data_IF_358473517123
#
_entry.id   IF_358473517123
#
_cell.length_a   1.000
_cell.length_b   1.000
_cell.length_c   1.000
_cell.angle_alpha   90.00
_cell.angle_beta   90.00
_cell.angle_gamma   90.00
#
_symmetry.space_group_name_H-M   'P 1'
#
loop_
_entity.id
_entity.type
_entity.pdbx_description
1 polymer ?
#
# COMPACT_ATOMS: atom_id res chain seq x y z
N UNK A 1 16.30 75.09 -25.76
CA UNK A 1 15.03 74.35 -25.28
C UNK A 1 15.62 72.93 -25.63
N UNK A 2 16.18 72.24 -24.81
CA UNK A 2 16.79 71.17 -24.39
C UNK A 2 15.52 70.23 -23.55
N UNK A 3 14.63 69.35 -24.13
CA UNK A 3 14.08 68.71 -24.00
C UNK A 3 14.38 67.30 -23.30
N UNK A 4 14.55 66.79 -21.88
CA UNK A 4 15.13 66.10 -20.95
C UNK A 4 14.02 64.95 -21.61
N UNK A 5 14.33 64.23 -21.97
CA UNK A 5 13.31 62.45 -22.13
C UNK A 5 13.91 61.98 -20.57
N UNK A 6 13.03 61.24 -19.30
CA UNK A 6 13.49 60.65 -18.56
C UNK A 6 12.91 59.56 -19.03
N UNK A 7 13.66 58.14 -19.46
CA UNK A 7 12.78 56.75 -19.18
C UNK A 7 12.97 56.23 -18.26
N UNK A 8 11.44 56.02 -17.58
CA UNK A 8 11.20 55.21 -16.55
C UNK A 8 11.85 53.60 -16.96
N UNK A 9 12.33 53.09 -16.96
CA UNK A 9 13.07 51.80 -16.76
C UNK A 9 12.31 50.92 -15.48
N UNK A 10 10.91 50.43 -15.71
CA UNK A 10 10.45 49.56 -14.87
C UNK A 10 11.14 48.22 -15.04
N UNK A 11 11.89 48.12 -13.72
CA UNK A 11 11.99 46.84 -13.80
C UNK A 11 10.86 45.92 -12.68
N UNK A 12 10.55 45.00 -14.04
CA UNK A 12 9.88 43.85 -13.15
C UNK A 12 11.00 42.93 -12.78
N UNK A 13 11.04 42.69 -11.08
CA UNK A 13 11.37 41.76 -10.58
C UNK A 13 10.52 40.78 -10.28
N UNK A 14 10.76 39.82 -11.14
CA UNK A 14 9.97 38.12 -10.81
C UNK A 14 10.74 37.50 -9.69
N UNK A 15 9.84 37.71 -8.48
CA UNK A 15 10.23 37.05 -7.80
C UNK A 15 10.05 35.13 -8.15
N UNK A 16 10.72 34.78 -8.59
CA UNK A 16 11.14 33.20 -8.77
C UNK A 16 10.90 32.75 -6.93
N UNK A 17 9.61 32.20 -7.17
CA UNK A 17 9.57 31.16 -5.74
C UNK A 17 10.08 30.20 -5.66
N UNK A 18 11.41 30.32 -4.97
CA UNK A 18 12.36 29.25 -4.70
C UNK A 18 11.68 27.82 -4.16
N UNK A 19 11.46 26.91 -4.93
CA UNK A 19 10.31 26.03 -3.83
C UNK A 19 11.35 25.10 -3.26
N UNK A 20 11.28 25.10 -2.03
CA UNK A 20 12.26 24.39 -0.84
C UNK A 20 11.39 22.92 -1.06
N UNK A 21 12.46 22.28 -1.48
CA UNK A 21 12.53 20.39 -1.04
C UNK A 21 12.22 20.14 0.63
N UNK A 22 11.21 19.55 0.15
CA UNK A 22 9.83 19.51 1.50
C UNK A 22 10.40 17.68 2.03
N UNK A 23 10.80 17.16 2.92
CA UNK A 23 10.43 16.08 3.33
C UNK A 23 9.24 15.43 4.09
N UNK A 24 8.80 14.83 3.48
CA UNK A 24 7.28 14.12 3.88
C UNK A 24 7.78 12.56 4.53
N UNK A 25 6.87 12.36 5.42
CA UNK A 25 6.83 11.65 6.17
C UNK A 25 5.43 10.33 5.81
N UNK A 26 5.91 9.49 5.07
CA UNK A 26 4.40 8.56 4.48
C UNK A 26 4.36 6.92 5.75
N UNK A 27 2.92 6.90 6.03
CA UNK A 27 2.66 5.42 6.50
C UNK A 27 1.86 4.54 5.45
N UNK A 28 3.00 3.66 4.97
CA UNK A 28 2.61 2.74 3.87
C UNK A 28 2.33 1.52 4.11
N UNK A 29 1.17 0.88 3.59
CA UNK A 29 0.65 -0.55 4.34
C UNK A 29 1.58 -1.84 3.82
N UNK A 30 2.36 -2.64 4.02
CA UNK A 30 3.05 -2.91 3.81
C UNK A 30 3.23 -4.17 2.48
N UNK A 31 1.72 -4.26 2.05
CA UNK A 31 1.77 -5.12 0.40
C UNK A 31 2.01 -3.60 -0.63
N UNK A 32 1.75 -2.92 -0.38
CA UNK A 32 2.35 -1.96 -1.27
C UNK A 32 3.81 -0.73 -1.44
N UNK A 33 4.25 -1.90 -0.40
CA UNK A 33 6.50 -1.41 -0.52
C UNK A 33 6.92 -1.51 -1.68
N UNK A 34 6.51 -2.10 -2.67
CA UNK A 34 7.57 -2.27 -3.79
C UNK A 34 6.99 -1.38 -4.86
N UNK A 35 5.23 -0.75 -4.95
CA UNK A 35 4.80 0.10 -5.68
C UNK A 35 5.39 1.72 -5.28
N UNK A 36 5.27 1.77 -3.84
CA UNK A 36 5.72 3.18 -3.02
C UNK A 36 6.99 3.80 -3.27
N UNK A 37 7.93 2.80 -3.21
CA UNK A 37 9.15 2.92 -3.31
C UNK A 37 9.62 3.52 -4.75
N UNK A 38 9.58 2.86 -5.71
CA UNK A 38 9.56 3.04 -7.03
C UNK A 38 8.43 4.52 -7.63
N UNK A 39 6.93 4.63 -7.01
CA UNK A 39 6.28 6.16 -6.88
C UNK A 39 7.30 6.99 -6.75
N UNK A 40 7.72 6.98 -5.02
CA UNK A 40 8.57 7.93 -4.34
C UNK A 40 9.82 8.37 -5.12
N UNK A 41 10.59 7.45 -6.01
CA UNK A 41 11.70 7.90 -6.21
C UNK A 41 11.33 8.65 -7.60
N UNK A 42 10.00 7.88 -8.86
CA UNK A 42 9.71 9.12 -9.86
C UNK A 42 9.05 10.38 -9.39
N UNK A 43 8.04 10.56 -7.91
CA UNK A 43 8.46 11.68 -6.92
C UNK A 43 8.99 12.74 -7.39
N UNK A 44 10.18 12.05 -6.53
CA UNK A 44 11.78 12.87 -5.98
C UNK A 44 11.89 13.66 -7.43
N UNK A 45 11.91 12.68 -8.37
CA UNK A 45 13.02 13.47 -9.53
C UNK A 45 11.81 14.59 -9.80
N UNK A 46 10.94 14.44 -10.01
CA UNK A 46 9.77 15.08 -10.85
C UNK A 46 9.72 16.43 -10.00
N UNK A 47 9.94 16.42 -8.59
CA UNK A 47 9.40 17.52 -7.78
C UNK A 47 10.63 18.30 -6.97
N UNK A 48 11.86 17.26 -6.92
CA UNK A 48 12.88 17.51 -5.71
C UNK A 48 12.50 17.68 -4.15
N UNK A 49 10.97 17.28 -3.92
CA UNK A 49 10.56 16.88 -2.68
C UNK A 49 11.01 15.20 -2.21
N UNK A 50 11.14 14.92 -0.66
CA UNK A 50 11.91 13.72 0.17
C UNK A 50 10.75 13.00 0.37
N UNK A 51 10.37 11.88 0.06
CA UNK A 51 9.47 10.62 0.47
C UNK A 51 10.26 10.08 1.48
N UNK A 52 9.82 9.75 3.13
CA UNK A 52 10.21 8.69 3.81
C UNK A 52 9.41 8.16 4.07
N UNK A 53 9.75 6.78 3.69
CA UNK A 53 8.17 5.63 3.54
C UNK A 53 8.33 4.97 4.91
N UNK A 54 7.87 4.29 5.59
CA UNK A 54 7.52 3.63 6.90
C UNK A 54 6.36 2.86 6.47
N UNK A 55 6.41 1.49 6.33
CA UNK A 55 6.14 0.24 6.18
C UNK A 55 5.12 -0.88 7.01
N UNK A 56 4.26 -0.81 7.38
CA UNK A 56 3.66 -1.53 8.20
C UNK A 56 2.35 -2.17 7.74
N UNK A 57 1.94 -3.12 9.20
CA UNK A 57 -0.10 -3.10 9.29
C UNK A 57 -0.82 -1.92 9.33
N UNK A 58 -1.79 -1.81 8.50
CA UNK A 58 -2.77 -1.09 8.12
C UNK A 58 -3.11 -0.40 9.48
N UNK A 59 -3.63 -1.48 10.63
CA UNK A 59 -3.45 -1.02 11.86
C UNK A 59 -2.95 -0.88 13.12
N UNK A 60 -1.77 -0.84 12.77
CA UNK A 60 -0.34 -0.58 13.60
C UNK A 60 -0.23 1.02 13.46
N UNK A 61 -0.35 1.09 12.06
CA UNK A 61 0.02 2.43 11.87
C UNK A 61 -1.53 3.37 12.22
N UNK A 62 -2.67 2.74 12.05
CA UNK A 62 -3.75 3.69 12.79
C UNK A 62 -3.43 3.80 14.30
N UNK A 63 -2.89 2.87 15.13
CA UNK A 63 -2.95 3.07 16.51
C UNK A 63 -1.45 3.59 16.67
N UNK A 64 -0.46 3.95 15.92
CA UNK A 64 0.43 5.16 16.00
C UNK A 64 -0.17 6.49 15.73
N UNK A 65 -1.03 6.81 14.75
CA UNK A 65 -1.29 8.20 13.87
C UNK A 65 -1.96 8.56 15.40
N UNK A 66 -3.01 7.24 16.06
CA UNK A 66 -3.72 7.69 16.98
C UNK A 66 -3.30 8.54 18.60
N UNK A 67 -1.64 7.91 18.59
CA UNK A 67 -0.84 8.55 19.22
C UNK A 67 -0.56 9.14 19.09
N UNK A 68 -0.63 10.09 17.98
CA UNK A 68 0.66 11.19 17.31
C UNK A 68 1.68 10.88 16.86
N UNK A 69 1.92 9.85 16.24
CA UNK A 69 2.86 9.76 15.63
C UNK A 69 2.56 10.98 13.78
N UNK A 70 3.67 11.40 13.75
CA UNK A 70 3.87 12.34 12.72
C UNK A 70 3.88 12.45 11.22
N UNK A 71 3.37 11.17 11.07
CA UNK A 71 3.24 10.90 9.81
C UNK A 71 1.66 11.67 8.59
N UNK A 72 2.43 12.50 7.47
CA UNK A 72 1.94 13.36 6.88
C UNK A 72 1.06 12.90 5.76
N UNK A 73 0.80 11.62 5.53
CA UNK A 73 -0.16 10.64 4.59
C UNK A 73 0.09 9.37 4.75
N UNK A 74 -0.88 8.76 5.11
CA UNK A 74 -1.29 7.06 4.94
C UNK A 74 -1.91 6.29 4.10
N UNK A 75 -0.99 5.47 3.24
CA UNK A 75 -1.76 4.77 2.07
C UNK A 75 -1.97 3.17 2.98
N UNK A 76 -3.22 3.26 3.36
CA UNK A 76 -4.12 2.21 3.89
C UNK A 76 -4.23 0.61 3.12
N UNK A 77 -4.37 -0.29 3.51
CA UNK A 77 -4.35 -1.46 2.81
C UNK A 77 -6.19 -1.74 3.32
N UNK A 78 -6.59 -0.93 3.42
CA UNK A 78 -8.49 -0.38 3.28
C UNK A 78 -8.46 0.49 3.36
N UNK A 79 -9.96 0.43 3.18
CA UNK A 79 -10.98 1.94 3.01
C UNK A 79 -11.97 2.55 4.43
N UNK A 80 -11.71 1.51 5.50
CA UNK A 80 -12.53 1.67 6.33
C UNK A 80 -11.60 2.74 7.65
N UNK A 81 -9.93 2.31 7.73
CA UNK A 81 -9.27 2.95 8.69
C UNK A 81 -9.12 4.37 8.31
N UNK A 82 -8.73 4.79 7.20
CA UNK A 82 -8.44 6.09 7.01
C UNK A 82 -9.94 6.62 6.88
N UNK A 83 -11.03 6.38 6.54
CA UNK A 83 -12.22 6.78 6.82
C UNK A 83 -12.55 7.22 8.46
N UNK A 84 -12.19 5.86 8.97
CA UNK A 84 -11.96 6.36 10.49
C UNK A 84 -11.33 7.22 11.19
N UNK A 85 -10.16 7.95 10.82
CA UNK A 85 -9.03 8.56 10.99
C UNK A 85 -9.71 9.81 10.39
N UNK A 86 -10.30 10.43 9.24
CA UNK A 86 -11.21 11.09 9.21
C UNK A 86 -12.54 11.36 9.62
N UNK A 87 -13.20 10.69 10.42
CA UNK A 87 -14.30 10.68 11.75
C UNK A 87 -13.43 11.43 12.94
N UNK A 88 -12.37 10.78 13.39
CA UNK A 88 -11.53 10.95 14.65
C UNK A 88 -10.94 12.85 14.18
N UNK A 89 -11.05 12.88 13.51
CA UNK A 89 -10.16 14.24 12.83
C UNK A 89 -8.81 14.18 12.74
N UNK A 90 -8.27 13.14 12.84
CA UNK A 90 -6.56 12.48 12.55
C UNK A 90 -6.54 12.66 10.67
N UNK A 91 -7.49 12.51 10.10
CA UNK A 91 -7.43 12.77 8.59
C UNK A 91 -8.21 13.87 8.29
N UNK A 92 -7.39 14.61 6.96
CA UNK A 92 -7.96 15.73 6.46
C UNK A 92 -8.98 15.56 5.36
N UNK A 93 -10.32 15.93 6.24
CA UNK A 93 -11.66 15.65 5.31
C UNK A 93 -11.71 16.44 3.81
N UNK A 94 -11.77 15.27 2.72
CA UNK A 94 -12.24 14.86 1.89
C UNK A 94 -11.18 15.01 0.82
N UNK A 95 -10.05 14.67 1.47
CA UNK A 95 -8.87 14.40 1.00
C UNK A 95 -8.46 12.57 0.56
N UNK A 96 -9.52 11.67 1.32
CA UNK A 96 -9.53 10.40 1.06
C UNK A 96 -9.87 10.15 -0.67
N UNK A 97 -9.25 8.79 -0.79
CA UNK A 97 -9.37 8.23 -2.20
C UNK A 97 -8.53 6.87 -2.14
N UNK A 98 -9.64 6.31 -3.02
CA UNK A 98 -9.25 4.81 -3.24
C UNK A 98 -7.91 4.73 -4.59
N UNK A 99 -6.54 4.60 -4.14
CA UNK A 99 -5.59 4.43 -4.79
C UNK A 99 -5.59 3.31 -5.64
N UNK A 100 -6.03 2.23 -4.59
CA UNK A 100 -5.61 0.29 -5.74
C UNK A 100 -7.10 -0.34 -5.14
N UNK A 101 -7.34 -1.70 -5.66
CA UNK A 101 -7.66 -2.46 -5.25
C UNK A 101 -6.44 -3.97 -4.66
N UNK A 102 -6.23 -4.44 -3.65
CA UNK A 102 -5.71 -5.57 -3.93
C UNK A 102 -6.68 -6.87 -4.60
N UNK A 103 -5.31 -8.14 -4.66
CA UNK A 103 -5.64 -9.02 -4.94
C UNK A 103 -4.83 -10.32 -4.05
N UNK A 104 -5.68 -11.09 -3.16
CA UNK A 104 -4.91 -11.75 -2.38
C UNK A 104 -4.75 -13.10 -3.73
N UNK A 105 -3.40 -13.93 -2.86
CA UNK A 105 -3.17 -15.12 -3.75
C UNK A 105 -2.44 -16.01 -2.41
N UNK A 106 -2.84 -17.20 -2.55
CA UNK A 106 -2.36 -18.28 -1.90
C UNK A 106 -1.12 -18.97 -2.77
N UNK A 107 0.26 -18.40 -2.44
CA UNK A 107 1.54 -18.59 -2.72
C UNK A 107 2.33 -19.79 -1.94
N UNK A 108 2.90 -20.49 -2.50
CA UNK A 108 3.80 -21.24 -2.37
C UNK A 108 6.21 -20.87 -3.21
N UNK A 109 7.01 -20.81 -2.23
CA UNK A 109 8.29 -20.90 -3.14
C UNK A 109 7.91 -22.52 -3.83
N UNK A 110 7.47 -23.05 -3.52
CA UNK A 110 7.50 -25.00 -4.52
C UNK A 110 6.80 -24.51 -5.64
N UNK A 111 7.25 -24.55 -6.56
CA UNK A 111 6.93 -24.16 -7.87
C UNK A 111 5.44 -25.52 -8.05
N UNK A 112 5.22 -26.89 -7.43
CA UNK A 112 4.65 -27.84 -7.32
C UNK A 112 3.30 -27.65 -6.36
N UNK A 113 3.00 -26.86 -5.50
CA UNK A 113 2.55 -27.46 -4.55
C UNK A 113 1.39 -26.35 -4.43
N UNK A 114 0.92 -25.02 -5.00
CA UNK A 114 -0.08 -24.53 -5.05
C UNK A 114 -1.14 -24.77 -5.93
N UNK A 115 -1.79 -25.61 -6.77
CA UNK A 115 -2.63 -25.82 -7.67
C UNK A 115 -3.60 -24.61 -8.18
N UNK A 116 -3.64 -24.51 -9.29
CA UNK A 116 -5.03 -23.53 -10.11
C UNK A 116 -6.06 -23.16 -9.36
N UNK A 117 -6.22 -23.85 -8.31
CA UNK A 117 -7.90 -24.32 -8.05
C UNK A 117 -7.61 -24.00 -6.21
N UNK A 118 -6.14 -23.76 -5.68
CA UNK A 118 -5.90 -23.90 -4.42
C UNK A 118 -6.90 -25.21 -3.39
N UNK A 119 -6.92 -26.34 -3.97
CA UNK A 119 -7.16 -27.45 -4.10
C UNK A 119 -6.61 -28.32 -2.79
N UNK A 120 -4.78 -27.75 -2.67
CA UNK A 120 -4.00 -28.29 -1.85
C UNK A 120 -4.49 -27.63 -0.67
N UNK A 121 -5.54 -26.46 -0.23
CA UNK A 121 -6.49 -26.55 1.21
C UNK A 121 -6.76 -27.55 1.69
N UNK A 122 -7.67 -27.63 0.88
CA UNK A 122 -8.46 -29.50 1.04
C UNK A 122 -8.25 -30.61 1.43
N UNK A 123 -6.57 -30.65 0.45
CA UNK A 123 -6.04 -31.61 0.25
C UNK A 123 -5.06 -31.81 1.98
N UNK A 124 -4.87 -30.63 2.29
CA UNK A 124 -4.01 -30.63 3.84
C UNK A 124 -2.46 -31.27 3.28
N UNK A 125 -1.63 -31.47 2.44
CA UNK A 125 -0.40 -31.73 2.34
C UNK A 125 0.59 -30.50 2.27
N UNK A 126 0.16 -29.77 3.62
CA UNK A 126 0.99 -29.02 4.13
C UNK A 126 1.24 -29.25 5.49
N UNK A 127 2.47 -28.99 6.03
CA UNK A 127 2.56 -28.64 7.78
C UNK A 127 1.96 -27.37 8.12
N UNK A 128 2.89 -26.32 7.42
CA UNK A 128 2.27 -24.68 8.06
C UNK A 128 2.27 -24.11 6.84
N UNK A 129 0.80 -22.48 7.19
CA UNK A 129 0.51 -22.20 6.58
C UNK A 129 0.69 -20.66 6.75
N UNK A 130 1.22 -19.72 6.28
CA UNK A 130 1.26 -18.28 6.63
C UNK A 130 -0.07 -17.19 6.56
N UNK A 131 0.09 -16.56 7.23
CA UNK A 131 -1.11 -15.75 7.40
C UNK A 131 -0.93 -14.26 7.65
N UNK A 132 -1.27 -12.95 7.63
CA UNK A 132 -0.93 -11.85 8.39
C UNK A 132 -1.64 -11.75 9.38
N UNK A 133 -1.69 -11.11 10.44
CA UNK A 133 -2.50 -10.75 11.58
C UNK A 133 -3.64 -10.22 11.13
N UNK A 134 -4.74 -11.04 10.83
CA UNK A 134 -6.30 -10.63 10.48
C UNK A 134 -6.81 -9.32 11.34
N UNK A 135 -6.20 -9.14 12.95
CA UNK A 135 -6.86 -7.79 13.53
C UNK A 135 -5.93 -6.61 13.44
N UNK A 136 -5.16 -6.66 12.33
CA UNK A 136 -4.01 -5.07 11.99
C UNK A 136 -3.87 -5.46 10.43
N UNK A 137 -4.29 -6.23 9.95
CA UNK A 137 -3.70 -6.44 8.29
C UNK A 137 -4.71 -6.72 7.38
N UNK A 138 -5.45 -6.07 6.83
CA UNK A 138 -6.69 -6.60 5.87
C UNK A 138 -6.74 -7.60 5.25
N UNK A 139 -5.75 -7.64 4.55
CA UNK A 139 -4.74 -9.06 3.77
C UNK A 139 -5.17 -10.18 4.45
N UNK A 140 -4.95 -10.21 5.96
CA UNK A 140 -5.04 -11.32 7.27
C UNK A 140 -6.49 -11.96 7.21
N UNK A 141 -7.09 -9.85 7.26
CA UNK A 141 -8.88 -10.32 7.45
C UNK A 141 -9.32 -11.02 5.83
N UNK A 142 -9.00 -10.58 4.66
CA UNK A 142 -9.14 -11.47 3.56
C UNK A 142 -9.25 -12.80 3.62
N UNK A 143 -7.51 -13.20 4.26
CA UNK A 143 -7.42 -14.78 4.09
C UNK A 143 -8.51 -15.31 5.01
N UNK A 144 -8.47 -15.08 6.11
CA UNK A 144 -9.33 -15.61 7.11
C UNK A 144 -10.94 -15.87 6.73
N UNK A 145 -11.34 -14.90 5.71
CA UNK A 145 -12.51 -14.85 4.86
C UNK A 145 -12.78 -15.50 4.22
N UNK A 146 -11.81 -16.31 3.62
CA UNK A 146 -11.31 -16.52 2.43
C UNK A 146 -11.56 -18.96 2.50
N UNK A 147 -11.07 -18.86 3.85
CA UNK A 147 -10.69 -19.57 4.67
C UNK A 147 -12.09 -20.13 5.32
N UNK A 148 -12.90 -19.36 5.53
CA UNK A 148 -14.51 -19.22 6.03
C UNK A 148 -15.58 -19.59 4.90
N UNK A 149 -15.11 -18.82 4.01
CA UNK A 149 -16.20 -18.97 2.74
C UNK A 149 -16.25 -20.73 1.96
N UNK A 150 -14.65 -20.65 2.61
CA UNK A 150 -14.15 -22.57 1.89
C UNK A 150 -15.16 -23.38 2.73
N UNK A 151 -14.94 -23.05 3.84
CA UNK A 151 -15.70 -24.34 4.91
C UNK A 151 -14.35 -24.57 5.58
N UNK A 152 -12.66 -24.24 5.34
CA UNK A 152 -11.60 -25.35 5.81
C UNK A 152 -11.01 -24.33 7.25
N UNK A 153 -11.51 -23.38 7.30
CA UNK A 153 -11.03 -22.27 8.43
C UNK A 153 -10.42 -23.17 9.70
N UNK A 154 -11.15 -23.74 10.34
CA UNK A 154 -10.94 -25.30 11.53
C UNK A 154 -9.56 -25.96 11.52
N UNK A 155 -9.95 -26.20 10.10
CA UNK A 155 -8.89 -27.55 9.37
C UNK A 155 -7.63 -26.96 9.28
N UNK A 156 -7.41 -25.77 8.87
CA UNK A 156 -6.64 -25.06 8.27
C UNK A 156 -5.59 -24.41 10.02
N UNK A 157 -6.49 -24.02 10.80
CA UNK A 157 -5.97 -22.58 11.29
C UNK A 157 -5.21 -23.29 12.66
N UNK A 158 -4.78 -24.70 12.55
CA UNK A 158 -3.86 -25.11 13.66
C UNK A 158 -2.66 -25.27 12.87
N UNK A 159 -2.19 -24.72 11.79
CA UNK A 159 -1.02 -25.12 11.57
C UNK A 159 -0.76 -23.28 10.73
N UNK A 160 -1.38 -22.35 11.37
CA UNK A 160 -1.19 -20.83 10.76
C UNK A 160 -0.23 -20.65 11.63
N UNK A 161 0.92 -19.79 10.87
CA UNK A 161 1.85 -18.94 11.48
C UNK A 161 1.35 -17.71 11.06
N UNK A 162 1.44 -16.61 11.66
CA UNK A 162 1.10 -15.40 11.80
C UNK A 162 2.03 -14.21 12.15
N UNK A 163 2.36 -13.29 10.66
CA UNK A 163 2.85 -12.41 10.49
C UNK A 163 2.32 -11.54 11.39
N UNK A 164 2.82 -10.32 11.51
CA UNK A 164 2.67 -9.02 11.70
C UNK A 164 2.14 -8.18 10.69
N UNK A 165 2.72 -8.37 9.36
CA UNK A 165 2.21 -7.77 8.31
C UNK A 165 1.93 -8.75 7.45
N UNK A 166 1.71 -8.40 6.09
CA UNK A 166 2.12 -9.05 4.89
C UNK A 166 3.06 -9.81 4.42
N UNK A 167 4.08 -8.51 4.43
CA UNK A 167 5.53 -8.60 3.98
C UNK A 167 6.35 -9.52 5.05
N UNK A 168 6.30 -9.21 6.37
CA UNK A 168 6.60 -10.84 6.75
C UNK A 168 5.98 -12.23 6.63
N UNK A 169 4.29 -12.01 6.55
CA UNK A 169 4.23 -13.41 5.86
C UNK A 169 4.66 -14.01 4.65
N UNK A 170 4.96 -13.66 3.57
CA UNK A 170 6.14 -13.55 2.73
C UNK A 170 7.17 -13.83 3.03
N UNK A 171 7.19 -13.25 3.70
CA UNK A 171 9.12 -13.77 4.03
C UNK A 171 9.01 -15.21 4.60
N UNK A 172 8.02 -15.33 5.28
CA UNK A 172 7.61 -16.77 5.79
C UNK A 172 7.79 -18.07 5.07
N UNK A 173 6.96 -17.17 4.06
CA UNK A 173 6.79 -18.70 2.97
C UNK A 173 8.09 -18.60 2.13
N UNK A 174 8.58 -17.35 1.59
CA UNK A 174 10.17 -16.99 0.69
C UNK A 174 11.18 -17.89 1.03
N UNK A 175 11.47 -17.95 2.60
CA UNK A 175 12.42 -18.44 3.12
C UNK A 175 12.32 -19.87 3.78
N UNK A 176 10.97 -20.44 3.40
CA UNK A 176 10.84 -21.94 3.85
C UNK A 176 10.13 -22.09 4.80
N UNK A 177 10.16 -21.21 6.14
CA UNK A 177 9.58 -21.17 7.44
C UNK A 177 7.94 -21.27 7.52
N UNK A 178 7.05 -21.33 6.09
CA UNK A 178 5.91 -21.59 6.26
C UNK A 178 5.90 -22.73 4.54
N UNK A 179 5.20 -23.36 4.36
CA UNK A 179 5.20 -24.03 3.25
C UNK A 179 4.39 -23.25 1.95
N UNK A 180 3.64 -22.42 2.35
CA UNK A 180 2.55 -21.62 1.64
C UNK A 180 1.87 -20.88 2.34
N UNK A 181 1.63 -19.45 1.79
CA UNK A 181 0.90 -18.69 2.72
C UNK A 181 -0.24 -17.84 1.71
N UNK A 182 -1.09 -16.98 2.30
CA UNK A 182 -1.88 -15.55 1.95
C UNK A 182 -1.34 -14.13 1.30
N UNK A 183 -0.68 -14.16 0.76
CA UNK A 183 0.27 -12.86 0.29
C UNK A 183 -0.64 -12.04 -0.84
N UNK A 184 0.28 -10.89 -0.49
CA UNK A 184 -0.90 -9.88 -1.77
C UNK A 184 0.03 -10.35 -2.95
N UNK A 185 -0.92 -10.24 -4.36
CA UNK A 185 -0.13 -10.55 -6.04
C UNK A 185 0.90 -9.49 -6.02
N UNK A 186 0.91 -8.16 -5.62
CA UNK A 186 1.79 -7.32 -5.54
C UNK A 186 3.43 -7.66 -5.07
N UNK A 187 3.39 -8.95 -3.94
CA UNK A 187 4.27 -9.23 -3.53
C UNK A 187 5.58 -10.49 -4.35
N UNK A 188 4.68 -11.41 -5.02
CA UNK A 188 5.14 -12.60 -6.25
C UNK A 188 4.88 -11.80 -7.69
N UNK A 189 3.89 -10.67 -7.81
CA UNK A 189 4.18 -10.02 -9.71
C UNK A 189 4.67 -9.11 -9.97
N UNK A 190 5.44 -9.53 -11.17
CA UNK A 190 6.22 -8.27 -11.93
C UNK A 190 5.57 -8.49 -13.92
N UNK A 191 4.93 -7.02 -14.15
CA UNK A 191 4.63 -6.87 -15.02
C UNK A 191 3.60 -8.06 -15.55
N UNK A 192 2.96 -8.00 -14.60
CA UNK A 192 1.42 -9.05 -14.80
C UNK A 192 1.34 -10.61 -14.56
N UNK A 193 3.02 -10.75 -14.20
CA UNK A 193 3.22 -12.26 -14.21
C UNK A 193 3.73 -12.85 -12.85
N UNK A 194 3.49 -13.54 -12.26
CA UNK A 194 3.75 -14.23 -11.12
C UNK A 194 5.37 -14.97 -11.81
N UNK A 195 6.41 -14.56 -10.86
CA UNK A 195 7.99 -14.31 -11.13
C UNK A 195 8.23 -15.75 -10.62
N UNK A 196 7.88 -16.70 -9.75
CA UNK A 196 8.15 -17.81 -8.95
C UNK A 196 7.06 -18.60 -8.28
N UNK A 197 7.66 -19.71 -7.86
CA UNK A 197 7.30 -20.58 -7.11
C UNK A 197 5.66 -21.20 -7.47
N UNK A 198 4.54 -21.34 -7.22
CA UNK A 198 3.08 -21.71 -7.68
C UNK A 198 1.93 -20.80 -6.70
N UNK A 199 1.26 -20.73 -6.89
CA UNK A 199 -0.17 -20.11 -7.00
C UNK A 199 -1.07 -20.23 -7.18
N UNK A 200 -2.56 -19.70 -6.24
CA UNK A 200 -3.88 -19.56 -6.62
C UNK A 200 -4.63 -18.13 -6.61
N UNK A 201 -4.66 -17.16 -7.16
CA UNK A 201 -5.05 -16.34 -7.07
C UNK A 201 -6.32 -16.33 -6.93
N UNK A 202 -6.82 -15.97 -5.69
CA UNK A 202 -8.22 -15.95 -4.79
C UNK A 202 -9.65 -15.59 -5.51
N UNK A 203 -10.71 -15.94 -6.16
CA UNK A 203 -11.74 -15.35 -6.57
C UNK A 203 -12.06 -14.15 -5.25
N UNK A 204 -12.40 -12.88 -6.19
CA UNK A 204 -13.42 -12.13 -5.34
C UNK A 204 -14.54 -11.97 -4.36
N UNK A 205 -14.98 -13.89 -5.01
CA UNK A 205 -16.58 -14.04 -4.48
C UNK A 205 -15.93 -14.45 -2.79
N UNK A 206 -14.38 -14.95 -2.30
CA UNK A 206 -14.55 -15.69 -1.14
C UNK A 206 -14.02 -14.04 -0.04
N UNK A 207 -13.88 -13.23 -0.34
CA UNK A 207 -13.49 -12.18 0.52
C UNK A 207 -13.92 -10.76 0.28
N UNK A 208 -14.29 -9.48 1.30
CA UNK A 208 -14.42 -8.36 0.96
C UNK A 208 -13.22 -7.88 -0.05
N UNK A 209 -14.05 -7.15 -1.00
CA UNK A 209 -12.67 -6.65 -2.00
C UNK A 209 -11.74 -5.64 -1.02
N UNK A 210 -10.30 -5.46 -1.26
CA UNK A 210 -8.99 -5.10 -0.77
C UNK A 210 -9.34 -3.42 -0.80
N UNK A 211 -10.00 -2.63 -1.39
CA UNK A 211 -9.82 -1.43 -1.43
C UNK A 211 -8.98 -0.93 -0.35
N UNK A 212 -8.17 -0.12 -0.94
CA UNK A 212 -7.14 0.67 -0.17
C UNK A 212 -7.11 2.24 -0.50
N UNK A 213 -7.30 2.93 0.33
CA UNK A 213 -7.52 4.46 0.70
C UNK A 213 -6.53 5.30 0.55
N UNK A 214 -5.67 6.14 0.18
CA UNK A 214 -5.31 7.22 0.46
C UNK A 214 -5.72 8.57 1.24
N UNK A 215 -4.98 8.96 2.18
CA UNK A 215 -5.65 9.88 3.47
C UNK A 215 -4.01 11.10 3.52
N UNK A 216 -4.31 12.65 3.50
CA UNK A 216 -3.68 13.39 4.12
C UNK A 216 -4.22 12.99 5.67
N UNK A 217 -3.08 13.02 6.44
CA UNK A 217 -3.41 13.16 7.51
C UNK A 217 -3.03 14.93 8.29
N UNK A 218 -3.42 14.81 9.58
CA UNK A 218 -3.47 16.25 10.45
C UNK A 218 -2.22 17.01 10.16
N UNK A 219 -1.02 16.30 10.83
CA UNK A 219 0.34 16.52 10.42
C UNK A 219 0.48 17.31 9.32
N UNK A 220 0.21 16.61 7.77
CA UNK A 220 0.61 16.84 6.65
C UNK A 220 -0.47 17.98 6.05
N UNK A 221 -1.42 18.91 6.59
CA UNK A 221 -2.70 19.67 6.00
C UNK A 221 -1.96 20.56 5.57
N UNK A 222 -0.85 21.69 5.64
CA UNK A 222 -0.48 22.72 5.29
C UNK A 222 0.65 22.54 4.29
N UNK A 223 1.38 21.07 4.38
CA UNK A 223 2.50 20.80 3.65
C UNK A 223 2.16 20.92 2.28
N UNK A 224 2.76 21.53 1.67
CA UNK A 224 3.12 21.35 -0.28
C UNK A 224 3.31 20.61 -0.86
N UNK A 225 3.88 19.25 -0.39
CA UNK A 225 4.98 18.04 -0.44
C UNK A 225 4.05 17.29 -0.24
N UNK A 226 3.10 17.16 0.43
CA UNK A 226 2.45 16.40 1.15
C UNK A 226 0.82 15.96 0.32
N UNK A 227 0.47 17.37 -0.19
CA UNK A 227 -0.70 17.30 -0.63
C UNK A 227 -0.26 16.72 -2.44
N UNK A 228 0.94 17.76 -2.64
CA UNK A 228 1.95 16.87 -4.43
C UNK A 228 1.87 15.59 -4.82
N UNK A 229 2.32 14.56 -3.40
CA UNK A 229 2.37 13.32 -3.24
C UNK A 229 1.17 12.68 -3.87
N UNK A 230 -0.18 13.40 -2.82
CA UNK A 230 -1.36 12.40 -2.94
C UNK A 230 -2.10 12.77 -4.48
N UNK A 231 -1.40 14.24 -4.87
CA UNK A 231 -2.06 14.30 -6.47
C UNK A 231 -1.00 13.36 -7.68
N UNK A 232 -0.18 13.48 -7.27
CA UNK A 232 1.05 12.35 -7.90
C UNK A 232 0.88 11.08 -7.85
N UNK A 233 0.06 10.10 -6.50
CA UNK A 233 -0.64 9.06 -7.15
C UNK A 233 -1.53 8.85 -7.89
N UNK A 234 -2.36 9.90 -8.40
CA UNK A 234 -3.49 10.05 -8.93
C UNK A 234 -3.08 10.05 -10.49
N UNK A 235 -1.51 10.41 -10.90
CA UNK A 235 -1.16 10.66 -12.13
C UNK A 235 -1.17 9.28 -12.66
N UNK A 236 -1.12 9.62 -14.25
CA UNK A 236 -0.83 8.34 -14.87
C UNK A 236 0.48 7.40 -14.69
N UNK A 237 1.12 7.91 -14.73
CA UNK A 237 2.77 7.44 -14.02
C UNK A 237 2.35 6.61 -13.05
N UNK A 238 2.00 7.25 -11.75
CA UNK A 238 1.55 6.38 -10.73
C UNK A 238 0.53 5.08 -10.68
N UNK A 239 -0.32 5.48 -11.51
CA UNK A 239 -1.57 4.40 -12.15
C UNK A 239 -0.64 3.18 -13.02
N UNK A 240 0.00 3.67 -13.79
CA UNK A 240 1.02 2.39 -14.35
C UNK A 240 2.00 1.50 -13.37
N UNK A 241 2.81 2.32 -13.15
CA UNK A 241 3.45 1.93 -11.62
C UNK A 241 2.41 0.67 -10.86
N UNK A 242 1.57 1.22 -10.49
CA UNK A 242 0.49 0.45 -10.23
C UNK A 242 -0.11 -0.79 -10.56
N UNK A 243 -0.66 -0.36 -11.56
CA UNK A 243 -0.97 -1.70 -12.35
C UNK A 243 0.07 -3.04 -12.53
N UNK A 244 1.38 -2.41 -13.06
CA UNK A 244 2.72 -3.55 -13.30
C UNK A 244 2.73 -4.31 -12.10
N UNK A 245 2.28 -3.88 -10.73
CA UNK A 245 2.30 -4.68 -9.40
C UNK A 245 0.70 -5.59 -9.49
N UNK A 246 0.12 -5.81 -10.36
CA UNK A 246 -0.75 -6.44 -10.44
C UNK A 246 -1.80 -6.22 -9.81
N UNK A 247 -2.27 -4.70 -9.29
CA UNK A 247 -3.40 -3.70 -8.31
C UNK A 247 -4.37 -3.48 -9.48
N UNK A 248 -5.79 -3.23 -9.30
CA UNK A 248 -7.01 -2.97 -10.03
C UNK A 248 -7.41 -1.29 -9.15
N UNK A 249 -8.04 -0.90 -10.36
CA UNK A 249 -8.80 0.33 -9.87
C UNK A 249 -10.57 0.32 -9.40
#
# INVERSE_FOLDING_TARGET
MKLLRSMLVTACVAFASVAHAEDIDVAVAANFTAPAQQIAAEFEKATGHHVKLAFGATGKFYAQIKNGAPFQVFLSADDETPAKLETEGLGVAGTRFTYAVGTLVLWSANANLVDAKGEVLSKGSFNKIAIANPKTAPYGAAAIETLTALGLRAAVEPKFVQGENISQTFQFVSTGNADLGFVALSQVTKDGKITSGSAWVVPAKFHTPIRQDAQLLAPGKDSAAAKAWLAFLKSDAAKAVIRSYGYAF
#
